data_IF_555566260223
#
_entry.id   IF_555566260223
#
_cell.length_a   1.000
_cell.length_b   1.000
_cell.length_c   1.000
_cell.angle_alpha   90.00
_cell.angle_beta   90.00
_cell.angle_gamma   90.00
#
_symmetry.space_group_name_H-M   'P 1'
#
loop_
_entity.id
_entity.type
_entity.pdbx_description
1 polymer ?
#
# COMPACT_ATOMS: atom_id res chain seq x y z
N UNK A 1 -28.54 -44.27 4.05
CA UNK A 1 -27.97 -43.28 4.67
C UNK A 1 -26.67 -43.01 3.82
N UNK A 2 -26.98 -41.95 3.35
CA UNK A 2 -25.88 -41.66 2.48
C UNK A 2 -25.30 -40.38 3.08
N UNK A 3 -23.89 -40.56 3.34
CA UNK A 3 -23.24 -38.98 4.18
C UNK A 3 -23.05 -38.50 3.20
N UNK A 4 -23.24 -37.05 3.93
CA UNK A 4 -22.93 -35.68 3.05
C UNK A 4 -21.40 -35.61 2.64
N UNK A 5 -21.30 -35.80 1.47
CA UNK A 5 -19.90 -35.35 0.85
C UNK A 5 -19.33 -33.95 1.70
N UNK A 6 -17.70 -34.32 1.99
CA UNK A 6 -17.04 -33.35 1.87
C UNK A 6 -16.65 -32.33 0.67
N UNK A 7 -16.94 -31.44 0.66
CA UNK A 7 -15.78 -30.58 -0.24
C UNK A 7 -15.04 -30.49 0.18
N UNK A 8 -13.93 -30.62 -1.43
CA UNK A 8 -13.15 -30.75 -1.36
C UNK A 8 -12.89 -29.30 -0.94
N UNK A 9 -11.92 -29.64 0.42
CA UNK A 9 -11.01 -28.74 1.12
C UNK A 9 -10.09 -27.64 0.28
N UNK A 10 -10.43 -26.24 -0.32
CA UNK A 10 -9.64 -25.30 -0.58
C UNK A 10 -8.11 -25.37 0.02
N UNK A 11 -7.18 -25.91 -0.67
CA UNK A 11 -5.73 -25.83 -0.24
C UNK A 11 -5.49 -24.40 0.46
N UNK A 12 -5.32 -23.91 1.63
CA UNK A 12 -5.30 -22.56 2.32
C UNK A 12 -4.50 -22.20 2.22
N UNK A 13 -4.50 -20.95 1.16
CA UNK A 13 -3.37 -20.21 0.58
C UNK A 13 -2.19 -19.52 1.54
N UNK A 14 -0.95 -19.37 1.04
CA UNK A 14 0.48 -19.28 2.04
C UNK A 14 -0.03 -17.85 2.65
N UNK A 15 0.41 -17.42 3.77
CA UNK A 15 0.13 -16.70 4.48
C UNK A 15 1.47 -15.58 4.14
N UNK A 16 1.31 -14.50 3.33
CA UNK A 16 2.51 -13.75 2.65
C UNK A 16 2.62 -12.70 4.02
N UNK A 17 1.99 -11.94 4.54
CA UNK A 17 1.97 -11.28 5.86
C UNK A 17 0.92 -12.15 7.16
N UNK A 18 1.55 -11.87 8.07
CA UNK A 18 0.79 -12.25 9.25
C UNK A 18 1.28 -11.44 10.39
N UNK A 19 0.27 -10.90 11.16
CA UNK A 19 0.59 -10.14 12.59
C UNK A 19 -0.65 -10.46 13.11
N UNK A 20 -0.02 -10.52 14.73
CA UNK A 20 -0.90 -10.80 16.00
C UNK A 20 -0.70 -9.65 16.82
N UNK A 21 -1.47 -9.24 17.41
CA UNK A 21 -1.73 -8.36 18.50
C UNK A 21 -0.61 -7.37 18.07
N UNK A 22 -0.14 -6.66 17.03
CA UNK A 22 0.89 -5.41 16.35
C UNK A 22 0.66 -4.43 16.72
N UNK A 23 1.91 -3.52 17.87
CA UNK A 23 1.79 -2.29 18.39
C UNK A 23 2.95 -1.84 18.02
N UNK A 24 2.52 -0.59 17.68
CA UNK A 24 3.79 -0.13 17.22
C UNK A 24 3.84 2.06 17.62
N UNK A 25 5.06 2.45 17.99
CA UNK A 25 5.07 3.32 18.57
C UNK A 25 6.02 4.27 17.46
N UNK A 26 5.81 5.54 17.16
CA UNK A 26 6.26 6.71 16.63
C UNK A 26 6.23 7.94 17.53
N UNK A 27 7.83 8.59 17.56
CA UNK A 27 8.26 9.48 18.76
C UNK A 27 7.18 9.47 19.91
N UNK A 28 6.96 8.14 20.74
CA UNK A 28 6.43 8.08 21.74
C UNK A 28 5.07 7.68 21.86
N UNK A 29 4.38 8.28 21.16
CA UNK A 29 3.18 7.29 20.68
C UNK A 29 2.94 6.73 19.92
N UNK A 30 2.02 6.03 20.81
CA UNK A 30 1.10 4.94 20.10
C UNK A 30 0.42 5.01 18.80
N UNK A 31 0.91 4.29 17.49
CA UNK A 31 0.18 4.20 16.23
C UNK A 31 -0.89 3.30 15.86
N UNK A 32 -0.16 2.07 16.00
CA UNK A 32 -0.90 0.78 16.38
C UNK A 32 -0.77 0.02 17.26
N UNK A 33 -2.54 -0.68 18.08
CA UNK A 33 -3.14 -0.58 18.82
C UNK A 33 -3.20 -2.00 19.16
N UNK A 34 -2.55 -3.29 18.86
CA UNK A 34 -3.17 -4.52 18.93
C UNK A 34 -3.86 -4.95 17.71
N UNK A 35 -3.06 -4.50 16.18
CA UNK A 35 -3.37 -5.14 14.97
C UNK A 35 -3.49 -6.49 15.10
N UNK A 36 -4.53 -7.10 14.66
CA UNK A 36 -4.48 -8.47 14.14
C UNK A 36 -4.70 -8.75 12.57
N UNK A 37 -3.95 -9.20 11.67
CA UNK A 37 -4.70 -8.99 9.93
C UNK A 37 -3.42 -10.15 9.56
N UNK A 38 -3.80 -10.67 8.60
CA UNK A 38 -3.49 -11.63 7.87
C UNK A 38 -3.76 -11.74 6.31
N UNK A 39 -2.84 -11.56 5.55
CA UNK A 39 -2.90 -11.21 4.10
C UNK A 39 -2.21 -12.46 3.44
N UNK A 40 -3.11 -13.30 2.59
CA UNK A 40 -3.04 -14.60 1.74
C UNK A 40 -2.81 -14.53 0.37
N UNK A 41 -1.69 -15.49 -0.22
CA UNK A 41 -1.15 -15.18 -1.45
C UNK A 41 -2.12 -14.89 -2.81
N UNK A 42 -2.00 -14.39 -3.58
CA UNK A 42 -3.18 -13.93 -4.39
C UNK A 42 -3.94 -13.29 -4.26
N UNK A 43 -4.22 -12.88 -3.28
CA UNK A 43 -4.99 -11.57 -2.33
C UNK A 43 -4.67 -10.15 -2.85
N UNK A 44 -5.91 -9.45 -3.50
CA UNK A 44 -5.84 -7.81 -3.54
C UNK A 44 -6.32 -7.12 -2.75
N UNK A 45 -5.34 -6.79 -1.54
CA UNK A 45 -5.79 -6.14 -0.10
C UNK A 45 -5.74 -4.79 -0.25
N UNK A 46 -6.88 -4.12 0.30
CA UNK A 46 -6.81 -2.43 0.34
C UNK A 46 -7.04 -2.43 1.34
N UNK A 47 -5.88 -1.84 2.75
CA UNK A 47 -5.58 -1.15 3.67
C UNK A 47 -6.41 0.18 3.48
N UNK A 48 -7.29 0.76 4.44
CA UNK A 48 -7.87 2.20 3.98
C UNK A 48 -8.03 2.54 5.75
N UNK A 49 -8.75 3.56 5.72
CA UNK A 49 -8.88 4.80 6.79
C UNK A 49 -8.59 6.01 6.66
N UNK A 50 -8.82 6.97 7.50
CA UNK A 50 -8.64 8.41 7.85
C UNK A 50 -7.04 9.01 7.52
N UNK A 51 -6.56 10.09 7.60
CA UNK A 51 -5.04 10.28 7.43
C UNK A 51 -4.94 10.39 8.94
N UNK A 52 -3.71 9.53 9.42
CA UNK A 52 -3.49 9.35 10.76
C UNK A 52 -3.91 8.40 11.36
N UNK A 53 -4.80 7.18 10.72
CA UNK A 53 -5.07 5.99 11.55
C UNK A 53 -4.09 4.86 11.57
N UNK A 54 -2.62 4.97 10.73
CA UNK A 54 -1.77 4.00 11.24
C UNK A 54 -1.48 3.48 9.60
N UNK A 55 -2.50 3.24 8.50
CA UNK A 55 -2.04 3.18 7.50
C UNK A 55 -0.51 2.42 7.14
N UNK A 56 0.68 3.32 6.95
CA UNK A 56 1.47 3.62 6.34
C UNK A 56 2.22 2.97 7.53
N UNK A 57 2.23 3.32 8.53
CA UNK A 57 2.61 2.90 9.90
C UNK A 57 3.00 0.84 9.86
N UNK A 58 1.33 0.81 9.60
CA UNK A 58 1.05 -1.05 9.21
C UNK A 58 2.01 -1.69 8.21
N UNK A 59 1.61 -1.24 6.91
CA UNK A 59 2.76 -1.48 6.17
C UNK A 59 4.07 -1.79 6.58
N UNK A 60 4.59 -0.54 6.90
CA UNK A 60 6.12 -0.09 7.67
C UNK A 60 6.44 -1.30 8.38
N UNK A 61 5.41 -1.97 9.60
CA UNK A 61 5.60 -2.64 10.21
C UNK A 61 5.51 -4.29 10.45
N UNK A 62 4.33 -4.28 8.52
CA UNK A 62 4.62 -5.26 8.18
C UNK A 62 5.66 -6.07 7.52
N UNK A 63 6.17 -5.03 7.13
CA UNK A 63 7.67 -4.97 6.26
C UNK A 63 8.64 -5.57 7.25
N UNK A 64 9.12 -4.77 8.42
CA UNK A 64 9.94 -5.35 8.98
C UNK A 64 10.82 -3.58 9.57
N UNK A 65 9.97 -2.63 8.91
CA UNK A 65 10.93 -1.52 8.48
C UNK A 65 10.93 -0.81 9.40
N UNK A 66 9.84 -0.95 10.65
CA UNK A 66 9.90 0.20 12.35
C UNK A 66 9.77 -1.46 12.69
N UNK A 67 10.10 -1.58 14.07
CA UNK A 67 10.28 -2.14 15.21
C UNK A 67 8.52 -2.42 15.68
N UNK A 68 8.36 -3.32 16.27
CA UNK A 68 7.13 -3.37 17.12
C UNK A 68 7.03 -3.13 18.65
N UNK A 69 6.24 -3.00 19.31
CA UNK A 69 6.45 -2.32 20.29
C UNK A 69 5.70 -3.80 21.44
N UNK A 70 5.05 -4.03 20.69
CA UNK A 70 4.19 -5.00 21.40
C UNK A 70 3.43 -6.25 19.95
N UNK A 71 3.48 -7.35 20.53
CA UNK A 71 3.05 -8.17 19.38
C UNK A 71 4.11 -9.18 18.53
N UNK A 72 3.49 -9.94 17.09
CA UNK A 72 4.48 -10.03 16.72
C UNK A 72 3.81 -9.94 14.82
N UNK A 73 4.86 -10.47 13.82
CA UNK A 73 5.03 -9.89 12.33
C UNK A 73 5.78 -10.94 11.75
N UNK A 74 4.94 -11.83 11.12
CA UNK A 74 5.74 -12.51 9.53
C UNK A 74 5.74 -12.12 8.22
N UNK A 75 7.05 -12.85 7.89
CA UNK A 75 6.31 -12.89 5.93
C UNK A 75 6.86 -13.80 6.07
N UNK A 76 5.90 -14.86 4.80
CA UNK A 76 6.07 -15.74 4.49
C UNK A 76 6.39 -16.75 5.67
N UNK A 77 5.63 -16.60 6.31
CA UNK A 77 5.88 -17.47 8.23
C UNK A 77 7.39 -17.36 8.87
N UNK A 78 7.82 -16.06 8.08
CA UNK A 78 8.99 -16.23 8.93
C UNK A 78 9.49 -14.20 9.39
N UNK A 79 10.22 -14.25 10.38
CA UNK A 79 10.36 -12.99 11.28
C UNK A 79 10.81 -12.28 10.20
N UNK A 80 11.02 -11.07 10.06
CA UNK A 80 11.34 -9.89 9.17
C UNK A 80 13.05 -9.66 9.61
N UNK A 81 13.50 -10.03 10.85
CA UNK A 81 14.54 -9.88 11.09
C UNK A 81 15.34 -11.53 10.42
N UNK A 82 14.86 -12.34 9.91
CA UNK A 82 15.13 -13.40 9.77
C UNK A 82 15.03 -13.89 7.97
N UNK A 83 14.31 -13.01 7.21
CA UNK A 83 13.54 -13.30 6.12
C UNK A 83 14.84 -12.52 4.92
N UNK A 84 14.55 -13.85 4.52
CA UNK A 84 16.18 -13.64 3.53
C UNK A 84 15.63 -13.60 2.11
N UNK A 85 14.37 -13.73 1.73
CA UNK A 85 13.63 -14.02 0.07
C UNK A 85 13.29 -12.38 -0.47
N UNK A 86 13.62 -11.62 0.01
CA UNK A 86 13.50 -10.08 -0.17
C UNK A 86 13.20 -9.63 -1.49
N UNK A 87 13.40 -10.63 -2.59
CA UNK A 87 13.20 -10.31 -4.28
C UNK A 87 11.59 -10.90 -4.60
N UNK A 88 11.69 -11.32 -3.21
CA UNK A 88 9.40 -11.89 -3.44
C UNK A 88 8.68 -10.64 -3.19
N UNK A 89 9.58 -9.71 -2.48
CA UNK A 89 8.40 -8.57 -2.24
C UNK A 89 9.15 -7.05 -2.86
N UNK A 90 8.03 -6.53 -3.55
CA UNK A 90 8.63 -5.18 -4.56
C UNK A 90 7.57 -3.91 -3.75
N UNK A 91 8.08 -3.02 -3.02
CA UNK A 91 7.58 -2.00 -2.20
C UNK A 91 8.04 -0.70 -2.98
N UNK A 92 6.44 0.03 -3.32
CA UNK A 92 6.56 1.32 -3.66
C UNK A 92 5.77 2.18 -2.38
N UNK A 93 7.26 2.93 -2.02
CA UNK A 93 6.63 4.18 -0.96
C UNK A 93 5.95 5.50 -1.70
N UNK A 94 5.25 5.72 -0.62
CA UNK A 94 4.50 6.76 -0.98
C UNK A 94 5.17 8.43 -1.88
N UNK A 95 6.57 8.40 -1.59
CA UNK A 95 7.57 9.33 -2.31
C UNK A 95 8.75 8.70 -2.40
N UNK A 96 9.49 8.94 -3.22
CA UNK A 96 11.07 8.74 -3.84
C UNK A 96 11.67 9.67 -3.20
N UNK A 97 12.51 8.90 -1.77
CA UNK A 97 13.47 9.01 -1.21
C UNK A 97 14.81 8.80 -1.78
N UNK A 98 15.37 10.18 -2.56
CA UNK A 98 16.72 10.56 -3.21
C UNK A 98 17.24 10.90 -1.96
N UNK A 99 18.05 9.72 -1.21
CA UNK A 99 18.83 10.01 -0.28
C UNK A 99 20.15 10.23 -0.89
N UNK A 100 21.38 11.53 -0.40
CA UNK A 100 22.43 12.19 -0.90
C UNK A 100 22.49 12.56 -1.60
N UNK A 101 21.67 13.03 -2.58
CA UNK A 101 22.04 14.38 -3.87
C UNK A 101 23.26 13.57 -5.05
N UNK A 102 23.34 12.20 -5.24
CA UNK A 102 23.82 11.55 -6.37
C UNK A 102 22.80 11.44 -7.22
N UNK A 103 23.34 12.26 -8.36
CA UNK A 103 22.17 12.42 -9.20
C UNK A 103 22.18 10.77 -10.16
N UNK A 104 20.54 10.38 -10.23
CA UNK A 104 20.53 8.81 -10.99
C UNK A 104 19.76 9.23 -12.02
N UNK A 105 19.83 8.21 -12.68
CA UNK A 105 18.62 8.01 -13.90
C UNK A 105 17.70 7.47 -13.62
N UNK A 106 16.55 7.29 -14.45
CA UNK A 106 15.36 6.71 -14.37
C UNK A 106 15.43 5.11 -14.70
N UNK A 107 16.61 4.77 -15.47
CA UNK A 107 17.06 3.34 -15.50
C UNK A 107 17.89 2.76 -14.84
N UNK A 108 18.68 4.11 -14.04
CA UNK A 108 19.58 3.06 -13.00
C UNK A 108 18.69 3.43 -11.11
N UNK A 109 17.53 3.88 -11.34
CA UNK A 109 16.55 3.57 -10.28
C UNK A 109 15.49 2.63 -10.39
N UNK A 110 14.96 2.07 -11.60
CA UNK A 110 14.20 1.05 -12.53
C UNK A 110 15.58 -0.26 -11.70
N UNK A 111 16.36 -0.19 -12.15
CA UNK A 111 17.55 -1.23 -12.25
C UNK A 111 18.01 -1.46 -10.42
N UNK A 112 17.74 -1.08 -9.85
CA UNK A 112 17.79 -1.03 -8.52
C UNK A 112 16.77 -2.56 -7.57
N UNK A 113 15.56 -2.33 -8.59
CA UNK A 113 14.87 -3.32 -8.36
C UNK A 113 14.89 -4.54 -8.23
N UNK A 114 16.11 -4.82 -9.17
CA UNK A 114 16.59 -6.13 -9.63
C UNK A 114 17.40 -6.42 -8.69
N UNK A 115 17.85 -5.89 -7.65
CA UNK A 115 19.31 -6.10 -6.69
C UNK A 115 19.14 -7.20 -5.75
N UNK A 116 18.15 -7.18 -5.32
CA UNK A 116 17.52 -8.66 -4.75
C UNK A 116 18.00 -9.93 -5.39
N UNK A 117 17.51 -9.64 -6.68
CA UNK A 117 17.61 -11.08 -7.53
C UNK A 117 19.34 -11.66 -7.89
N UNK A 118 20.09 -10.30 -8.05
CA UNK A 118 21.36 -10.76 -8.76
C UNK A 118 22.41 -11.11 -7.73
N UNK A 119 23.16 -11.64 -8.29
CA UNK A 119 24.39 -12.75 -7.35
C UNK A 119 25.48 -11.42 -7.35
N UNK A 120 25.71 -11.46 -5.58
CA UNK A 120 26.60 -10.73 -5.21
C UNK A 120 27.64 -10.63 -6.80
N UNK A 121 28.23 -9.25 -7.08
CA UNK A 121 29.51 -9.02 -7.48
C UNK A 121 29.19 -9.42 -9.03
N UNK A 122 28.35 -10.05 -9.96
CA UNK A 122 27.46 -9.78 -11.14
C UNK A 122 27.09 -8.52 -11.86
N UNK A 123 27.51 -8.44 -13.04
CA UNK A 123 26.61 -7.72 -13.62
C UNK A 123 25.54 -7.71 -14.25
N UNK A 124 24.71 -6.83 -14.39
CA UNK A 124 23.37 -6.89 -14.78
C UNK A 124 23.28 -8.17 -16.48
N UNK A 125 23.06 -8.99 -15.90
CA UNK A 125 22.45 -9.84 -16.83
C UNK A 125 21.34 -9.53 -18.19
N UNK A 126 21.19 -10.42 -19.22
CA UNK A 126 19.99 -9.97 -20.20
C UNK A 126 18.83 -9.74 -19.79
N UNK A 127 18.73 -10.76 -19.21
CA UNK A 127 17.22 -10.87 -18.41
C UNK A 127 16.96 -9.59 -17.34
N UNK A 128 17.92 -9.31 -16.72
CA UNK A 128 17.63 -8.05 -15.32
C UNK A 128 17.06 -6.98 -17.01
N UNK A 129 18.33 -6.53 -17.92
CA UNK A 129 18.16 -5.42 -18.64
C UNK A 129 17.07 -5.53 -19.37
N UNK A 130 15.99 -6.71 -19.46
CA UNK A 130 15.13 -6.68 -20.35
C UNK A 130 13.77 -6.71 -19.28
N UNK A 131 14.04 -6.83 -18.04
CA UNK A 131 13.02 -6.68 -16.95
C UNK A 131 12.89 -4.93 -16.86
N UNK A 132 13.92 -4.81 -17.05
CA UNK A 132 14.29 -3.18 -16.55
C UNK A 132 13.32 -2.38 -17.49
N UNK A 133 13.46 -2.98 -19.44
CA UNK A 133 12.99 -2.50 -20.60
C UNK A 133 11.35 -2.52 -20.24
N UNK A 134 10.94 -3.51 -19.95
CA UNK A 134 9.50 -4.05 -19.92
C UNK A 134 8.94 -3.16 -19.08
N UNK A 135 9.89 -3.10 -17.78
CA UNK A 135 9.04 -1.59 -16.06
C UNK A 135 9.16 -0.71 -16.81
N UNK A 136 10.10 0.18 -17.55
CA UNK A 136 9.99 1.73 -18.22
C UNK A 136 8.76 1.58 -19.31
N UNK A 137 8.33 0.61 -20.39
CA UNK A 137 7.50 0.71 -21.54
C UNK A 137 6.17 0.35 -20.25
N UNK A 138 5.84 -0.42 -19.53
CA UNK A 138 4.57 -0.60 -18.81
C UNK A 138 3.94 0.74 -18.05
N UNK A 139 5.12 1.52 -17.89
CA UNK A 139 5.05 3.74 -16.60
C UNK A 139 5.22 4.77 -17.90
N UNK A 140 5.12 4.08 -19.25
CA UNK A 140 5.58 4.80 -20.31
C UNK A 140 6.90 5.99 -19.97
N UNK A 141 7.87 5.39 -19.68
CA UNK A 141 9.07 6.28 -19.45
C UNK A 141 10.29 5.94 -20.15
N UNK A 142 10.13 4.78 -20.99
CA UNK A 142 10.98 4.46 -21.67
C UNK A 142 12.16 5.05 -23.03
N UNK A 143 11.27 6.02 -23.32
CA UNK A 143 12.26 7.27 -24.26
C UNK A 143 12.66 8.40 -23.31
N UNK A 144 12.29 8.37 -21.72
CA UNK A 144 13.13 9.04 -20.74
C UNK A 144 14.17 8.66 -19.64
N UNK A 145 14.45 6.88 -20.28
CA UNK A 145 14.97 5.97 -19.10
C UNK A 145 16.46 6.61 -18.76
N UNK A 146 16.57 7.95 -19.48
CA UNK A 146 18.18 8.53 -19.38
C UNK A 146 18.38 9.66 -18.36
N UNK A 147 17.14 10.58 -18.30
CA UNK A 147 16.63 11.53 -17.55
C UNK A 147 17.22 10.97 -16.35
N UNK A 148 17.52 12.62 -15.70
CA UNK A 148 17.58 12.49 -14.10
C UNK A 148 16.49 12.58 -13.58
N UNK A 149 16.22 11.61 -12.37
CA UNK A 149 15.09 11.69 -11.55
C UNK A 149 14.28 12.83 -11.20
N UNK A 150 15.19 13.55 -10.40
CA UNK A 150 14.92 15.02 -10.00
C UNK A 150 14.52 15.87 -11.26
N UNK A 151 14.63 15.66 -12.20
CA UNK A 151 13.77 16.15 -13.08
C UNK A 151 12.36 16.34 -13.39
N UNK A 152 11.75 14.74 -13.02
CA UNK A 152 10.55 14.67 -13.24
C UNK A 152 9.53 15.26 -11.97
N UNK A 153 8.31 15.29 -12.53
CA UNK A 153 7.28 15.63 -11.45
C UNK A 153 6.77 14.97 -10.44
N UNK A 154 5.99 15.08 -9.69
CA UNK A 154 5.79 14.12 -8.22
C UNK A 154 5.27 12.93 -9.32
N UNK A 155 4.21 13.10 -10.08
CA UNK A 155 3.41 11.71 -10.36
C UNK A 155 4.36 11.36 -11.63
N UNK A 156 5.41 11.76 -12.23
CA UNK A 156 6.75 10.90 -12.88
C UNK A 156 7.54 10.44 -12.29
N UNK A 157 7.89 10.68 -10.75
CA UNK A 157 8.65 9.74 -9.83
C UNK A 157 7.79 8.78 -9.24
N UNK A 158 6.41 8.84 -8.94
CA UNK A 158 5.33 7.51 -8.27
C UNK A 158 5.87 6.49 -9.77
N UNK A 159 5.81 6.99 -11.08
CA UNK A 159 5.78 5.74 -12.10
C UNK A 159 7.07 5.00 -12.10
N UNK A 160 8.27 6.28 -12.00
CA UNK A 160 9.66 5.51 -11.61
C UNK A 160 9.59 4.69 -10.28
N UNK A 161 8.91 5.01 -9.28
CA UNK A 161 8.80 3.76 -8.11
C UNK A 161 8.17 2.57 -8.59
N UNK A 162 7.17 2.68 -9.26
CA UNK A 162 6.27 1.48 -9.67
C UNK A 162 6.90 0.63 -10.56
N UNK A 163 7.37 1.23 -11.58
CA UNK A 163 8.43 0.77 -12.50
C UNK A 163 9.53 -0.16 -11.69
N UNK A 164 10.30 0.42 -10.97
CA UNK A 164 11.26 0.05 -9.55
C UNK A 164 10.90 -1.41 -9.23
N UNK A 165 9.42 -1.14 -8.85
CA UNK A 165 8.90 -2.72 -7.91
C UNK A 165 8.76 -3.65 -9.29
N UNK A 166 7.99 -3.39 -10.45
CA UNK A 166 7.87 -4.39 -11.46
C UNK A 166 8.98 -4.72 -11.63
N UNK A 167 10.08 -3.86 -12.53
CA UNK A 167 11.18 -4.60 -12.17
C UNK A 167 11.98 -5.57 -11.73
N UNK A 168 11.50 -5.70 -10.53
CA UNK A 168 11.71 -6.95 -9.42
C UNK A 168 11.31 -7.95 -9.77
N UNK A 169 10.00 -7.54 -10.53
CA UNK A 169 9.19 -9.37 -10.96
C UNK A 169 8.87 -9.84 -9.78
N UNK A 170 8.48 -9.41 -8.28
CA UNK A 170 8.14 -10.12 -7.23
C UNK A 170 6.81 -11.00 -6.90
N UNK A 171 6.66 -11.95 -6.32
CA UNK A 171 5.56 -12.65 -5.59
C UNK A 171 4.25 -11.49 -5.04
N UNK A 172 4.79 -10.71 -4.87
CA UNK A 172 3.94 -9.76 -3.46
C UNK A 172 4.23 -8.20 -4.15
N UNK A 173 3.22 -7.27 -4.18
CA UNK A 173 3.55 -5.91 -4.49
C UNK A 173 2.58 -4.95 -2.97
N UNK A 174 3.68 -4.56 -2.11
CA UNK A 174 3.18 -3.29 -1.19
C UNK A 174 3.34 -2.04 -1.63
N UNK A 175 2.00 -1.13 -2.05
CA UNK A 175 2.04 0.05 -2.53
C UNK A 175 1.70 1.33 -1.86
N UNK A 176 2.10 2.21 -1.28
CA UNK A 176 1.62 2.92 -0.37
C UNK A 176 1.30 4.46 -1.20
N UNK A 177 0.12 4.86 -0.99
CA UNK A 177 -0.88 5.71 -1.71
C UNK A 177 -0.53 5.63 -3.45
N UNK A 178 -0.26 4.45 -4.26
CA UNK A 178 0.48 4.61 -5.21
C UNK A 178 -0.10 5.72 -6.47
N UNK A 179 -1.10 6.00 -6.51
CA UNK A 179 -2.29 7.02 -6.95
C UNK A 179 -2.21 8.46 -6.62
N UNK A 180 -1.59 8.42 -5.42
CA UNK A 180 -1.73 10.47 -5.05
C UNK A 180 -0.78 10.87 -5.84
N UNK A 181 -1.28 11.91 -6.09
CA UNK A 181 -0.89 12.90 -7.18
C UNK A 181 -0.69 12.92 -8.79
N UNK A 182 -1.12 11.55 -9.06
CA UNK A 182 -0.86 11.01 -10.86
C UNK A 182 -2.24 11.15 -11.35
N UNK A 183 -2.14 11.49 -12.39
CA UNK A 183 -3.06 12.57 -13.71
C UNK A 183 -4.51 10.77 -13.69
N UNK A 184 -5.16 11.01 -14.43
CA UNK A 184 -6.25 10.24 -14.44
C UNK A 184 -5.93 9.14 -15.56
N UNK A 185 -5.19 9.30 -16.48
CA UNK A 185 -4.56 9.04 -17.32
C UNK A 185 -3.51 7.72 -17.24
N UNK A 186 -2.94 8.13 -16.09
CA UNK A 186 -1.43 7.84 -15.65
C UNK A 186 -1.94 6.21 -14.48
N UNK A 187 -3.22 7.19 -13.70
CA UNK A 187 -3.76 5.76 -12.96
C UNK A 187 -4.89 4.82 -13.32
N UNK A 188 -5.13 5.00 -15.16
CA UNK A 188 -5.83 3.97 -15.39
C UNK A 188 -5.02 3.25 -16.65
N UNK A 189 -3.65 3.59 -16.42
CA UNK A 189 -2.21 2.69 -17.17
C UNK A 189 -2.04 2.07 -15.72
N UNK A 190 -1.78 2.13 -14.34
CA UNK A 190 -1.74 1.50 -13.08
C UNK A 190 -2.74 0.78 -12.90
N UNK A 191 -4.09 0.85 -12.98
CA UNK A 191 -4.78 -0.02 -13.02
C UNK A 191 -4.81 -1.21 -13.52
N UNK A 192 -4.51 -0.94 -15.47
CA UNK A 192 -4.59 -2.13 -15.79
C UNK A 192 -3.68 -2.80 -15.57
N UNK A 193 -2.32 -2.24 -15.28
CA UNK A 193 -0.73 -2.83 -15.05
C UNK A 193 -1.68 -4.04 -13.67
N UNK A 194 -1.98 -3.13 -12.94
CA UNK A 194 -2.28 -4.25 -11.74
C UNK A 194 -3.68 -5.12 -11.84
N UNK A 195 -4.17 -5.06 -12.39
CA UNK A 195 -5.32 -5.71 -12.95
C UNK A 195 -4.40 -7.13 -13.99
N UNK A 196 -3.15 -6.95 -14.51
CA UNK A 196 -2.86 -8.08 -15.49
C UNK A 196 -2.18 -8.97 -13.79
N UNK A 197 -1.19 -8.23 -13.15
CA UNK A 197 -0.21 -8.82 -12.08
C UNK A 197 -2.07 -9.51 -10.81
N UNK A 198 -3.05 -9.56 -11.05
CA UNK A 198 -3.71 -10.20 -10.39
C UNK A 198 -4.54 -11.42 -11.07
N UNK A 199 -4.57 -10.83 -12.18
CA UNK A 199 -4.55 -12.09 -12.72
C UNK A 199 -3.63 -13.40 -13.51
N UNK A 200 -2.55 -12.80 -12.98
CA UNK A 200 -0.84 -13.71 -12.99
C UNK A 200 -0.77 -14.55 -11.98
N UNK A 201 -2.15 -14.09 -10.71
CA UNK A 201 -1.94 -14.68 -9.41
C UNK A 201 -1.07 -14.07 -8.00
N UNK A 202 -0.56 -12.69 -8.88
CA UNK A 202 0.48 -12.23 -7.85
C UNK A 202 -0.68 -11.76 -6.83
N UNK A 203 0.23 -11.24 -5.58
CA UNK A 203 -0.67 -10.79 -4.18
C UNK A 203 -0.05 -9.24 -4.25
N UNK A 204 -1.41 -8.07 -3.99
CA UNK A 204 -1.12 -6.68 -3.86
C UNK A 204 -1.69 -5.93 -2.69
N UNK A 205 -0.64 -5.13 -1.96
CA UNK A 205 -1.05 -5.07 -0.72
C UNK A 205 -1.27 -3.24 -1.02
N UNK A 206 -2.18 -2.23 -0.90
CA UNK A 206 -2.51 -1.30 -1.71
C UNK A 206 -3.36 -0.78 0.07
N UNK A 207 -2.36 0.38 -0.32
CA UNK A 207 -2.88 1.75 0.96
C UNK A 207 -3.25 2.68 0.28
N UNK A 208 -4.23 2.96 0.37
CA UNK A 208 -5.38 3.67 -0.29
C UNK A 208 -6.20 4.68 1.00
N UNK A 209 -6.67 6.21 0.38
CA UNK A 209 -7.85 6.97 0.84
C UNK A 209 -9.11 6.63 -0.41
N UNK A 210 -9.29 6.21 -1.11
CA UNK A 210 -10.14 5.52 -2.25
C UNK A 210 -9.59 5.08 -3.43
N UNK A 211 -10.15 3.77 -3.70
CA UNK A 211 -10.02 3.15 -4.98
C UNK A 211 -10.03 3.48 -5.64
N UNK A 212 -10.87 4.00 -6.60
CA UNK A 212 -11.32 4.57 -7.84
C UNK A 212 -11.40 3.58 -8.85
N UNK A 213 -10.38 3.73 -9.77
CA UNK A 213 -10.31 2.77 -10.97
C UNK A 213 -10.02 1.31 -10.37
N UNK A 214 -9.58 1.01 -9.37
CA UNK A 214 -8.66 -0.29 -8.62
C UNK A 214 -9.87 -0.76 -8.08
N UNK A 215 -11.14 -0.28 -7.39
CA UNK A 215 -12.29 -0.51 -7.01
C UNK A 215 -12.56 -2.42 -7.42
N UNK A 216 -12.68 -2.25 -8.68
CA UNK A 216 -13.36 -3.93 -8.78
C UNK A 216 -12.12 -4.79 -8.99
N UNK A 217 -10.86 -4.32 -8.78
CA UNK A 217 -9.82 -5.45 -7.93
C UNK A 217 -9.43 -5.72 -7.07
N UNK A 218 -9.79 -5.07 -6.34
CA UNK A 218 -9.92 -5.65 -4.47
C UNK A 218 -10.80 -6.31 -4.38
N UNK A 219 -10.28 -7.14 -3.93
CA UNK A 219 -10.64 -8.61 -2.60
C UNK A 219 -11.40 -8.78 -1.64
N UNK A 220 -10.82 -7.59 -0.93
CA UNK A 220 -10.79 -7.34 0.52
C UNK A 220 -10.15 -6.33 0.77
N UNK A 221 -10.71 -5.67 2.38
CA UNK A 221 -10.56 -3.98 2.63
C UNK A 221 -10.54 -4.75 3.62
N UNK A 222 -9.36 -3.64 4.27
CA UNK A 222 -8.72 -3.21 6.35
C UNK A 222 -8.96 -2.27 6.18
N UNK A 223 -9.72 -2.22 7.21
CA UNK A 223 -9.94 -0.25 7.22
C UNK A 223 -9.51 -0.17 8.79
N UNK A 224 -8.31 0.71 9.26
CA UNK A 224 -8.20 0.99 9.81
C UNK A 224 -8.51 2.31 11.08
N UNK A 225 -8.86 2.73 12.09
CA UNK A 225 -9.02 3.63 12.60
C UNK A 225 -8.43 4.16 14.23
N UNK A 226 -7.54 4.86 14.30
CA UNK A 226 -6.91 5.60 15.38
C UNK A 226 -6.02 4.16 16.02
N UNK A 227 -5.40 3.25 14.83
CA UNK A 227 -4.70 2.86 14.89
C UNK A 227 -5.04 1.40 15.27
N UNK A 228 -6.51 0.68 15.31
CA UNK A 228 -6.94 -0.42 15.65
C UNK A 228 -7.94 -1.16 13.90
N UNK A 229 -7.68 -2.11 13.72
CA UNK A 229 -8.53 -2.76 12.59
C UNK A 229 -9.90 -3.00 12.90
N UNK A 230 -10.96 -1.97 12.03
CA UNK A 230 -12.53 -1.79 12.75
C UNK A 230 -13.46 -2.55 11.28
N UNK A 231 -12.50 -2.88 10.44
CA UNK A 231 -13.13 -3.91 8.99
C UNK A 231 -12.17 -4.51 8.94
N UNK A 232 -12.36 -6.03 8.54
CA UNK A 232 -11.68 -6.47 7.47
C UNK A 232 -12.59 -7.70 6.75
N UNK A 233 -12.95 -7.26 5.35
CA UNK A 233 -13.90 -8.37 4.62
C UNK A 233 -13.88 -7.34 3.12
N UNK A 234 -15.09 -7.68 2.41
CA UNK A 234 -15.38 -7.07 1.45
C UNK A 234 -14.88 -5.91 1.15
N UNK A 235 -14.36 -5.04 0.28
CA UNK A 235 -14.63 -3.55 0.22
C UNK A 235 -16.74 -3.27 0.36
N UNK A 236 -16.51 -2.04 1.44
CA UNK A 236 -17.46 -1.69 1.77
C UNK A 236 -17.94 -0.50 1.00
N UNK A 237 -18.94 -0.54 0.22
CA UNK A 237 -19.35 0.64 -0.49
C UNK A 237 -19.84 1.56 0.26
N UNK A 238 -19.15 3.05 -0.46
CA UNK A 238 -18.94 4.47 -0.70
C UNK A 238 -20.76 4.35 0.63
N UNK A 239 -21.01 4.70 1.70
CA UNK A 239 -22.14 4.45 2.57
C UNK A 239 -22.29 6.60 3.24
N UNK A 240 -23.16 7.07 2.49
CA UNK A 240 -23.67 8.32 3.15
C UNK A 240 -23.81 9.58 1.94
N UNK A 241 -23.82 10.99 2.52
CA UNK A 241 -24.38 12.22 1.45
C UNK A 241 -23.34 12.45 0.66
N UNK A 242 -21.84 11.43 0.37
CA UNK A 242 -20.98 11.96 -0.69
C UNK A 242 -20.91 11.48 -1.86
N UNK A 243 -21.61 10.33 -1.40
CA UNK A 243 -21.93 9.33 -2.81
C UNK A 243 -22.71 10.30 -3.93
N UNK A 244 -22.35 11.63 -4.46
CA UNK A 244 -22.94 12.30 -5.48
C UNK A 244 -21.80 11.63 -6.89
N UNK A 245 -22.51 11.37 -7.98
CA UNK A 245 -21.65 11.09 -9.22
C UNK A 245 -20.25 12.19 -9.36
N UNK A 246 -19.39 11.17 -9.01
CA UNK A 246 -18.09 12.09 -9.37
C UNK A 246 -17.37 12.24 -7.88
N UNK A 247 -17.60 11.80 -6.80
CA UNK A 247 -16.99 11.62 -5.85
C UNK A 247 -17.15 10.69 -5.15
N UNK A 248 -15.78 9.40 -5.65
CA UNK A 248 -16.06 8.30 -5.06
C UNK A 248 -15.06 8.21 -3.74
N UNK A 249 -15.36 8.43 -2.74
CA UNK A 249 -15.15 8.62 -1.07
C UNK A 249 -15.30 7.05 -0.43
N UNK A 250 -14.65 6.37 -0.36
CA UNK A 250 -14.77 5.46 0.97
C UNK A 250 -14.15 5.72 2.20
N UNK A 251 -15.19 6.43 2.85
CA UNK A 251 -14.86 6.82 4.27
C UNK A 251 -15.97 5.94 5.49
N UNK A 252 -15.48 5.46 6.21
CA UNK A 252 -16.32 5.19 7.53
C UNK A 252 -16.17 6.04 8.04
N UNK A 253 -17.05 6.80 8.22
CA UNK A 253 -17.60 7.98 9.31
C UNK A 253 -18.08 7.41 10.32
N UNK A 254 -17.31 7.12 11.38
CA UNK A 254 -17.81 7.33 13.26
C UNK A 254 -19.20 8.31 13.09
N UNK A 255 -19.90 8.22 13.68
CA UNK A 255 -21.14 8.83 13.67
C UNK A 255 -20.20 10.18 14.62
N UNK A 256 -21.08 11.34 14.31
CA UNK A 256 -20.39 13.01 14.18
C UNK A 256 -20.72 12.78 16.14
N UNK A 257 -20.26 13.54 16.79
CA UNK A 257 -21.70 14.10 18.31
C UNK A 257 -22.07 14.51 17.85
N UNK A 258 -23.17 14.92 18.39
CA UNK A 258 -24.24 15.75 18.15
C UNK A 258 -23.88 16.81 18.62
N UNK A 259 -23.81 17.73 18.17
CA UNK A 259 -23.73 19.19 18.93
C UNK A 259 -25.02 19.87 18.42
N UNK A 260 -25.56 19.80 19.68
CA UNK A 260 -26.57 20.58 19.66
C UNK A 260 -26.43 22.21 19.55
N UNK A 261 -26.99 22.79 19.24
CA UNK A 261 -26.93 24.19 19.03
C UNK A 261 -26.36 25.02 20.12
N UNK A 262 -25.05 25.61 19.84
CA UNK A 262 -24.58 26.50 20.28
C UNK A 262 -25.46 27.65 21.24
N UNK A 263 -26.20 27.60 21.90
CA UNK A 263 -26.32 29.10 22.47
C UNK A 263 -25.66 29.91 23.25
N UNK A 264 -25.65 30.89 22.30
CA UNK A 264 -24.81 31.92 23.03
C UNK A 264 -25.55 32.65 23.49
N UNK A 265 -25.36 32.91 25.80
CA UNK A 265 -25.62 33.93 26.22
C UNK A 265 -24.73 34.94 26.24
N UNK A 266 -25.20 35.92 25.38
CA UNK A 266 -24.35 37.66 26.20
C UNK A 266 -24.20 37.76 27.76
N UNK A 267 -23.33 37.66 28.09
CA UNK A 267 -22.81 38.05 29.49
C UNK A 267 -22.94 39.52 30.00
N UNK A 268 -23.41 39.80 30.70
CA UNK A 268 -23.98 41.04 31.60
C UNK A 268 -22.62 42.41 31.20
N UNK A 269 -22.90 43.57 30.69
CA UNK A 269 -22.25 44.24 30.20
C UNK A 269 -21.19 44.97 31.93
N UNK A 270 -20.26 45.21 31.53
CA UNK A 270 -19.75 45.99 32.92
C UNK A 270 -20.11 47.35 33.01
N UNK A 271 -20.59 47.67 34.46
CA UNK A 271 -21.16 48.54 35.08
C UNK A 271 -19.75 49.86 34.69
N UNK A 272 -20.78 51.00 34.66
CA UNK A 272 -19.59 52.38 34.91
C UNK A 272 -19.72 52.89 36.19
N UNK A 273 -19.06 53.25 37.10
CA UNK A 273 -18.79 54.29 37.91
C UNK A 273 -17.30 54.95 37.33
#
# INVERSE_FOLDING_TARGET
MSEPGRDPEVPAREAVFAMSGGRADLDGRPVLRGVDVTIRAGEMVAIMGANGSGKSTLVRALLGLIPLSGGTTELYGTPPARFRDWWRIGYVPQRLSVGGGVPSTIREVVASGRIARQRRLRPASAADRAAVERALVTVGLADRARDPVQALSGGQQQRVLIARALAGEPDTYVMDEPMAGVDADSQRHLAATLRELVEEGKTIVLVAHELGPLEPLVSRAVVLADGVVVHDGPPVPPVGEHALPGHDHVHPHAPAPSTGPLVWEPGPAPGGD
#
